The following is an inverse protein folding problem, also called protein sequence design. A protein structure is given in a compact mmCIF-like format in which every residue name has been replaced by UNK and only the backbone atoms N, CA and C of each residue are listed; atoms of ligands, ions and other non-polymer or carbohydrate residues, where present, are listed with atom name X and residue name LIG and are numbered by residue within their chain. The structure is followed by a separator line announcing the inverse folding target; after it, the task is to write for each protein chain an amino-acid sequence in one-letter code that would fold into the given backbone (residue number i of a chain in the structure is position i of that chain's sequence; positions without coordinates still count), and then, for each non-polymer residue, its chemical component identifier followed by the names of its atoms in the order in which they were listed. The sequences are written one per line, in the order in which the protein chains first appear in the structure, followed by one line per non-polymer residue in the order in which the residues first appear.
data_IF_182386601898
#
_entry.id   IF_182386601898
#
_cell.length_a   1.000
_cell.length_b   1.000
_cell.length_c   1.000
_cell.angle_alpha   90.00
_cell.angle_beta   90.00
_cell.angle_gamma   90.00
#
_symmetry.space_group_name_H-M   'P 1'
#
loop_
_entity.id
_entity.type
_entity.pdbx_description
1 polymer ?
#
# COMPACT_ATOMS: atom_id res chain seq x y z
N UNK A 1 -15.45 8.49 -0.92
CA UNK A 1 -15.01 7.38 -0.56
C UNK A 1 -15.81 6.49 -0.65
N UNK A 2 -16.41 6.12 0.18
CA UNK A 2 -17.09 4.50 0.56
C UNK A 2 -18.45 4.29 -0.72
N UNK A 3 -19.18 5.62 -1.63
CA UNK A 3 -19.77 5.21 -2.72
C UNK A 3 -18.89 5.06 -3.70
N UNK A 4 -17.61 4.96 -4.06
CA UNK A 4 -16.63 4.88 -5.13
C UNK A 4 -16.51 3.57 -5.02
N UNK A 5 -15.92 2.97 -3.75
CA UNK A 5 -15.83 1.63 -3.30
C UNK A 5 -17.07 0.42 -3.50
N UNK A 6 -18.30 0.98 -3.89
CA UNK A 6 -19.62 0.32 -4.14
C UNK A 6 -20.21 -0.28 -2.93
N UNK A 7 -19.63 0.46 -1.74
CA UNK A 7 -20.81 0.19 -0.40
C UNK A 7 -21.79 0.65 -0.39
N UNK A 8 -23.07 -0.04 0.06
CA UNK A 8 -24.15 0.35 0.54
C UNK A 8 -24.05 0.20 1.90
N UNK A 9 -25.63 1.03 2.58
CA UNK A 9 -25.82 1.16 3.85
C UNK A 9 -26.14 0.10 4.77
N UNK A 10 -26.19 -1.71 3.65
CA UNK A 10 -26.14 -2.66 4.53
C UNK A 10 -24.90 -3.12 4.87
N UNK A 11 -23.76 -2.72 4.68
CA UNK A 11 -22.17 -2.66 4.84
C UNK A 11 -22.15 -2.55 6.10
N UNK A 12 -21.42 -3.29 7.00
CA UNK A 12 -20.77 -3.46 7.91
C UNK A 12 -19.43 -3.19 8.15
N UNK A 13 -18.80 -2.17 8.31
CA UNK A 13 -17.39 -1.67 8.27
C UNK A 13 -16.41 -1.88 9.33
N UNK A 14 -15.47 -2.95 9.66
CA UNK A 14 -14.42 -3.02 10.90
C UNK A 14 -13.53 -2.30 10.38
N UNK A 15 -13.31 -1.12 11.25
CA UNK A 15 -11.77 -0.20 11.37
C UNK A 15 -11.10 -0.62 12.08
N UNK A 16 -9.75 -0.96 11.49
CA UNK A 16 -8.76 -1.80 12.19
C UNK A 16 -7.27 -0.94 12.09
N UNK A 17 -7.50 0.61 12.08
CA UNK A 17 -6.93 1.24 12.20
C UNK A 17 -6.74 2.46 13.74
N UNK A 18 -5.98 3.30 13.71
CA UNK A 18 -5.85 3.78 15.12
C UNK A 18 -6.44 4.79 15.49
N UNK A 19 -7.05 5.11 16.50
CA UNK A 19 -8.56 6.38 16.95
C UNK A 19 -7.53 7.59 17.83
N UNK A 20 -6.48 7.38 17.74
CA UNK A 20 -5.69 8.26 19.14
C UNK A 20 -5.02 9.47 18.27
N UNK A 21 -3.85 10.43 18.25
CA UNK A 21 -3.35 11.00 17.51
C UNK A 21 -3.20 11.11 16.14
N UNK A 22 -3.29 9.85 15.36
CA UNK A 22 -3.38 9.62 13.96
C UNK A 22 -5.04 10.13 13.71
N UNK A 23 -5.10 10.81 12.61
CA UNK A 23 -6.61 10.50 12.14
C UNK A 23 -7.77 9.28 11.52
N UNK A 24 -6.80 8.56 10.96
CA UNK A 24 -7.64 7.12 10.28
C UNK A 24 -8.83 6.73 10.75
N UNK A 25 -8.66 6.91 12.21
CA UNK A 25 -9.72 5.89 12.81
C UNK A 25 -11.01 6.44 12.90
N UNK A 26 -10.84 7.49 12.88
CA UNK A 26 -12.44 8.69 13.59
C UNK A 26 -12.54 9.44 12.08
N UNK A 27 -11.72 9.71 10.77
CA UNK A 27 -11.84 9.06 9.73
C UNK A 27 -13.05 8.57 8.84
N UNK A 28 -12.49 7.51 8.87
CA UNK A 28 -13.18 6.11 8.61
C UNK A 28 -14.41 5.94 9.15
N UNK A 29 -14.57 5.89 10.57
CA UNK A 29 -16.18 6.36 11.53
C UNK A 29 -16.92 7.37 11.20
N UNK A 30 -16.58 8.30 11.04
CA UNK A 30 -17.42 9.44 10.57
C UNK A 30 -17.79 9.81 9.14
N UNK A 31 -17.00 8.93 8.36
CA UNK A 31 -17.40 8.81 6.92
C UNK A 31 -18.35 7.35 7.19
N UNK A 32 -18.01 6.69 7.18
CA UNK A 32 -19.04 5.48 7.87
C UNK A 32 -20.50 5.57 8.02
N UNK A 33 -20.75 6.30 9.13
CA UNK A 33 -21.56 7.56 9.85
C UNK A 33 -22.86 8.03 8.99
N UNK A 34 -22.03 8.89 8.45
CA UNK A 34 -22.41 10.01 7.53
C UNK A 34 -23.09 9.03 6.25
N UNK A 35 -22.39 8.42 5.52
CA UNK A 35 -22.50 7.50 4.59
C UNK A 35 -23.88 6.65 4.78
N UNK A 36 -24.21 5.88 6.17
CA UNK A 36 -25.67 5.56 6.54
C UNK A 36 -25.34 3.70 6.90
N UNK A 37 -24.04 3.29 6.77
CA UNK A 37 -23.32 1.74 7.07
C UNK A 37 -23.01 1.74 8.77
N UNK A 38 -23.24 0.54 8.67
CA UNK A 38 -22.32 0.46 10.73
C UNK A 38 -21.04 0.62 10.56
N UNK A 39 -20.84 0.94 11.37
CA UNK A 39 -19.31 1.26 11.72
C UNK A 39 -18.75 0.15 13.00
N UNK A 40 -17.94 -0.77 12.97
CA UNK A 40 -17.30 -1.51 13.77
C UNK A 40 -15.69 -1.30 14.63
N UNK A 41 -16.14 -0.09 14.76
CA UNK A 41 -14.58 0.39 15.82
C UNK A 41 -13.99 -0.16 16.30
N UNK A 42 -13.02 -1.32 15.38
CA UNK A 42 -12.49 -2.34 16.43
C UNK A 42 -10.92 -1.94 16.99
N UNK A 43 -10.45 -0.84 16.03
CA UNK A 43 -8.85 -0.17 16.43
C UNK A 43 -7.80 -1.32 16.05
N UNK A 44 -6.49 -0.89 15.82
CA UNK A 44 -5.30 -1.46 15.44
C UNK A 44 -4.96 -2.79 16.23
N UNK A 45 -4.69 -4.02 16.17
CA UNK A 45 -3.91 -5.08 17.26
C UNK A 45 -4.90 -5.65 17.11
N UNK A 46 -4.76 -7.04 18.50
CA UNK A 46 -5.11 -7.32 18.73
C UNK A 46 -6.18 -8.49 18.29
N UNK A 47 -5.22 -9.68 17.14
CA UNK A 47 -5.45 -10.47 16.08
C UNK A 47 -7.14 -11.47 16.53
N UNK A 48 -6.46 -11.70 17.87
CA UNK A 48 -8.10 -12.25 18.45
C UNK A 48 -9.27 -11.86 18.32
N UNK A 49 -9.25 -11.02 18.79
CA UNK A 49 -10.84 -9.84 18.67
C UNK A 49 -11.02 -9.46 17.30
N UNK A 50 -10.20 -8.57 16.11
CA UNK A 50 -10.62 -9.22 14.89
C UNK A 50 -10.94 -9.88 14.40
N UNK A 51 -10.66 -11.44 14.92
CA UNK A 51 -11.29 -12.60 13.90
C UNK A 51 -12.69 -12.19 14.25
N UNK A 52 -12.70 -12.34 15.88
CA UNK A 52 -14.49 -12.42 16.85
C UNK A 52 -14.98 -11.52 16.14
N UNK A 53 -14.64 -10.49 16.09
CA UNK A 53 -15.69 -9.13 15.64
C UNK A 53 -16.00 -9.28 14.27
N UNK A 54 -15.19 -9.93 12.98
CA UNK A 54 -15.62 -10.35 12.02
C UNK A 54 -16.30 -11.42 12.04
N UNK A 55 -16.51 -12.18 12.69
CA UNK A 55 -17.46 -13.63 12.96
C UNK A 55 -18.62 -12.76 13.73
N UNK A 56 -18.55 -12.27 14.84
CA UNK A 56 -19.81 -11.71 15.37
C UNK A 56 -20.78 -10.85 14.71
N UNK A 57 -19.80 -9.81 14.45
CA UNK A 57 -20.66 -8.49 13.25
C UNK A 57 -20.81 -8.60 11.99
N UNK A 58 -20.20 -9.84 11.67
CA UNK A 58 -20.63 -10.41 10.21
C UNK A 58 -20.09 -9.15 9.21
N UNK A 59 -18.79 -8.54 9.69
CA UNK A 59 -18.63 -7.49 8.99
C UNK A 59 -18.11 -7.90 7.50
N UNK A 60 -18.72 -6.85 6.58
CA UNK A 60 -18.60 -6.80 4.88
C UNK A 60 -17.42 -6.04 4.54
N UNK A 61 -16.77 -5.78 5.06
CA UNK A 61 -15.76 -4.47 4.40
C UNK A 61 -15.05 -4.07 5.85
N UNK A 62 -13.41 -4.35 5.44
CA UNK A 62 -12.63 -4.28 6.59
C UNK A 62 -11.58 -2.71 5.66
N UNK A 63 -11.34 -1.95 7.03
CA UNK A 63 -10.64 -0.92 6.73
C UNK A 63 -9.24 -0.97 7.80
N UNK A 64 -8.08 -1.13 6.85
CA UNK A 64 -6.39 -1.19 7.75
C UNK A 64 -5.56 -1.10 6.91
N UNK A 65 -4.46 -1.40 7.40
CA UNK A 65 -2.68 -0.80 6.92
C UNK A 65 -3.01 -2.36 5.66
N UNK A 66 -2.36 -2.45 4.73
CA UNK A 66 -1.87 -3.69 4.38
C UNK A 66 -1.17 -4.78 4.88
N UNK A 67 -0.31 -4.50 6.08
CA UNK A 67 0.42 -5.75 6.80
C UNK A 67 -0.57 -5.55 7.85
N UNK A 68 -1.68 -5.36 8.38
CA UNK A 68 -2.29 -5.72 8.97
C UNK A 68 -3.50 -6.47 7.99
N UNK A 69 -3.93 -6.23 7.38
CA UNK A 69 -4.54 -6.77 6.25
C UNK A 69 -3.78 -8.68 5.68
N UNK A 70 -2.83 -8.44 5.75
CA UNK A 70 -1.83 -9.57 5.81
C UNK A 70 -1.97 -10.92 6.83
N UNK A 71 -2.00 -9.81 7.82
CA UNK A 71 -1.32 -10.71 9.55
C UNK A 71 -3.48 -11.06 9.65
N UNK A 72 -4.70 -10.36 9.37
CA UNK A 72 -5.50 -11.05 9.43
C UNK A 72 -5.96 -12.14 8.29
N UNK A 73 -5.61 -11.85 7.11
CA UNK A 73 -5.55 -13.32 6.66
C UNK A 73 -4.96 -14.28 6.93
N UNK A 74 -3.46 -13.86 7.27
CA UNK A 74 -2.93 -15.48 7.81
C UNK A 74 -3.81 -16.18 8.75
N UNK A 75 -3.98 -15.33 9.71
CA UNK A 75 -4.89 -15.80 10.65
C UNK A 75 -6.10 -16.58 10.90
N UNK A 76 -6.97 -16.12 9.48
CA UNK A 76 -7.89 -16.78 9.20
C UNK A 76 -7.63 -17.71 8.56
N UNK A 77 -7.20 -18.02 7.42
CA UNK A 77 -5.99 -19.18 7.10
C UNK A 77 -5.80 -20.27 8.48
N UNK A 78 -5.08 -19.80 8.94
CA UNK A 78 -4.60 -20.98 9.86
C UNK A 78 -6.06 -21.30 10.97
N UNK A 79 -6.80 -20.12 11.28
CA UNK A 79 -7.87 -20.47 12.28
C UNK A 79 -8.82 -21.56 11.38
N UNK A 80 -8.69 -21.59 10.18
CA UNK A 80 -10.04 -22.31 8.85
C UNK A 80 -11.39 -21.82 8.93
N UNK A 81 -11.58 -20.83 9.48
CA UNK A 81 -12.52 -19.31 9.25
C UNK A 81 -13.28 -19.08 8.22
N UNK A 82 -12.14 -19.01 7.40
CA UNK A 82 -13.00 -18.19 6.07
C UNK A 82 -14.05 -18.33 5.87
N UNK A 83 -14.89 -19.75 5.64
CA UNK A 83 -16.02 -19.94 5.13
C UNK A 83 -17.42 -18.97 6.11
N UNK A 84 -16.65 -19.13 7.15
CA UNK A 84 -17.90 -18.51 7.96
C UNK A 84 -18.08 -16.78 7.84
N UNK A 85 -16.58 -16.31 7.10
CA UNK A 85 -16.76 -14.65 7.28
C UNK A 85 -17.84 -13.95 5.87
N UNK A 86 -18.34 -12.87 6.20
CA UNK A 86 -19.09 -11.92 5.43
C UNK A 86 -18.12 -11.28 4.48
N UNK A 87 -17.16 -11.13 5.05
CA UNK A 87 -16.00 -10.31 4.54
C UNK A 87 -15.88 -10.04 2.43
N UNK A 88 -16.17 -9.17 2.15
CA UNK A 88 -16.21 -9.03 0.56
C UNK A 88 -14.92 -8.09 0.67
N UNK A 89 -14.78 -6.75 0.67
CA UNK A 89 -13.61 -5.79 0.41
C UNK A 89 -13.11 -5.35 1.54
N UNK A 90 -11.58 -4.83 1.00
CA UNK A 90 -10.88 -4.03 1.44
C UNK A 90 -10.48 -2.98 1.13
N UNK A 91 -10.54 -1.96 1.98
CA UNK A 91 -10.29 -0.42 2.21
C UNK A 91 -8.60 -0.58 3.18
N UNK A 92 -7.52 -0.40 2.04
CA UNK A 92 -5.93 -0.50 2.85
C UNK A 92 -5.25 1.07 1.72
N UNK A 93 -4.76 1.49 3.21
CA UNK A 93 -3.71 2.61 2.82
C UNK A 93 -2.74 2.63 3.62
N UNK A 94 -1.70 4.22 4.13
CA UNK A 94 -0.87 3.98 4.77
C UNK A 94 0.76 3.32 4.63
N UNK A 95 0.70 2.58 3.89
CA UNK A 95 1.72 1.89 3.32
C UNK A 95 1.71 1.34 2.23
N UNK A 96 2.95 0.72 1.37
CA UNK A 96 2.65 0.39 0.55
C UNK A 96 2.58 -0.85 0.45
N UNK A 97 2.16 -1.64 -0.96
CA UNK A 97 2.01 -3.20 -0.57
C UNK A 97 2.25 -3.61 -2.62
N UNK A 98 2.71 -4.09 -2.37
CA UNK A 98 3.51 -4.96 -3.62
C UNK A 98 2.11 -5.95 -3.89
N UNK A 99 2.25 -6.05 -5.23
CA UNK A 99 1.14 -7.17 -6.27
C UNK A 99 0.81 -8.11 -5.06
N UNK A 100 2.13 -8.94 -5.21
CA UNK A 100 2.24 -10.40 -4.26
C UNK A 100 1.13 -10.13 -2.97
N UNK A 101 1.64 -9.53 -1.98
CA UNK A 101 0.90 -9.29 -0.74
C UNK A 101 -0.51 -8.88 -1.44
N UNK A 102 -1.26 -8.11 -2.19
CA UNK A 102 -2.06 -7.80 -2.85
C UNK A 102 -2.67 -9.00 -3.05
N UNK A 103 -2.16 -9.71 -3.74
CA UNK A 103 -2.89 -11.08 -4.30
C UNK A 103 -3.37 -12.21 -3.50
N UNK A 104 -2.02 -12.27 -2.15
CA UNK A 104 -2.05 -13.20 -0.78
C UNK A 104 -3.08 -12.98 -0.34
N UNK A 105 -3.39 -11.50 0.06
CA UNK A 105 -4.56 -11.24 1.06
C UNK A 105 -5.74 -11.17 0.54
N UNK A 106 -6.23 -11.06 -0.55
CA UNK A 106 -7.25 -11.22 -1.65
C UNK A 106 -7.79 -12.79 -1.82
N UNK A 107 -6.98 -13.03 -1.68
CA UNK A 107 -6.61 -14.95 -2.07
C UNK A 107 -7.54 -15.76 -0.75
N UNK A 108 -6.64 -15.59 0.35
CA UNK A 108 -7.01 -15.76 1.26
C UNK A 108 -8.15 -15.25 1.96
N UNK A 109 -8.50 -13.93 1.87
CA UNK A 109 -9.60 -13.71 2.63
C UNK A 109 -10.73 -14.01 1.63
N UNK A 110 -10.74 -14.14 0.61
CA UNK A 110 -11.42 -14.20 -0.99
C UNK A 110 -12.29 -12.99 -1.26
N UNK A 111 -11.28 -12.25 -0.95
CA UNK A 111 -11.82 -10.85 -1.28
C UNK A 111 -12.61 -10.52 -2.67
N UNK A 112 -13.38 -9.80 -3.21
CA UNK A 112 -13.99 -8.97 -4.30
C UNK A 112 -13.47 -8.37 -4.51
N UNK A 113 -13.14 -7.45 -3.59
CA UNK A 113 -12.42 -5.78 -4.27
C UNK A 113 -11.34 -5.86 -2.91
N UNK A 114 -10.27 -5.07 -3.44
CA UNK A 114 -9.63 -4.40 -2.53
C UNK A 114 -8.81 -2.97 -3.06
N UNK A 115 -9.85 -1.89 -2.20
CA UNK A 115 -9.24 -0.66 -2.88
C UNK A 115 -8.43 0.48 -1.98
N UNK A 116 -6.70 0.80 -2.57
CA UNK A 116 -6.47 1.66 -2.12
C UNK A 116 -6.43 2.74 -1.90
N UNK A 117 -6.59 3.73 -1.07
CA UNK A 117 -6.91 4.85 0.00
C UNK A 117 -5.56 5.51 0.39
N UNK A 118 -5.22 6.42 -0.40
CA UNK A 118 -4.13 7.57 -0.02
C UNK A 118 -4.73 8.38 0.91
N UNK A 119 -3.62 8.86 1.81
CA UNK A 119 -4.36 10.00 2.85
C UNK A 119 -2.97 10.09 3.75
N UNK A 120 -3.35 11.33 4.16
CA UNK A 120 -2.27 12.10 4.99
C UNK A 120 -2.69 12.73 6.24
N UNK A 121 -2.20 13.23 7.04
CA UNK A 121 -3.00 14.13 8.02
C UNK A 121 -2.37 15.69 7.65
N UNK A 122 -1.90 15.98 7.30
CA UNK A 122 -1.41 17.37 6.59
C UNK A 122 -2.38 17.90 6.12
N UNK A 123 -3.40 16.66 5.14
CA UNK A 123 -4.24 17.55 3.90
C UNK A 123 -5.64 17.25 5.34
N UNK A 124 -6.64 16.02 5.19
CA UNK A 124 -7.42 16.17 5.36
C UNK A 124 -7.86 14.46 6.25
N UNK A 125 -6.84 13.81 6.26
CA UNK A 125 -6.50 12.71 6.86
C UNK A 125 -6.93 11.57 5.93
N UNK A 126 -7.65 10.15 6.02
CA UNK A 126 -7.49 8.93 5.06
C UNK A 126 -8.74 9.75 4.35
N UNK A 127 -8.50 9.10 2.41
CA UNK A 127 -9.26 9.12 1.57
C UNK A 127 -9.17 10.74 1.11
N UNK A 128 -7.65 11.13 0.87
CA UNK A 128 -7.29 11.90 0.14
C UNK A 128 -7.54 11.94 -1.88
N UNK A 129 -7.74 10.31 -1.83
CA UNK A 129 -8.14 9.92 -2.97
C UNK A 129 -8.85 8.12 -2.56
N UNK A 130 -9.27 7.62 -3.87
CA UNK A 130 -9.36 6.45 -3.70
C UNK A 130 -9.57 5.42 -5.06
N UNK A 131 -9.24 4.53 -5.02
CA UNK A 131 -9.18 3.61 -6.24
C UNK A 131 -10.51 3.13 -6.40
N UNK A 132 -10.67 2.87 -7.47
CA UNK A 132 -12.24 2.60 -8.24
C UNK A 132 -11.95 1.16 -8.34
N UNK A 133 -13.14 0.52 -8.75
CA UNK A 133 -13.78 -0.81 -9.39
C UNK A 133 -12.90 -1.92 -10.37
N UNK A 134 -12.18 -0.09 -11.57
CA UNK A 134 -11.35 -0.77 -12.75
C UNK A 134 -10.00 -0.50 -12.02
N UNK A 135 -9.86 -0.63 -10.98
CA UNK A 135 -8.03 -0.70 -10.13
C UNK A 135 -7.33 -0.36 -11.33
N UNK A 136 -7.73 1.11 -11.93
CA UNK A 136 -6.67 1.90 -12.98
C UNK A 136 -6.21 3.01 -12.41
N UNK A 137 -5.83 3.15 -10.89
CA UNK A 137 -5.16 4.34 -10.42
C UNK A 137 -6.27 4.68 -9.64
N UNK A 138 -5.47 5.91 -8.70
CA UNK A 138 -6.39 6.84 -7.79
C UNK A 138 -6.92 7.89 -7.95
N UNK A 139 -8.57 7.84 -7.89
CA UNK A 139 -9.16 8.98 -8.05
C UNK A 139 -8.74 10.26 -7.02
N UNK A 140 -8.62 11.59 -7.17
CA UNK A 140 -8.58 12.40 -6.16
C UNK A 140 -9.42 13.68 -6.57
N UNK A 141 -9.49 14.24 -5.03
CA UNK A 141 -10.49 15.33 -5.15
C UNK A 141 -10.37 16.79 -5.44
N UNK A 142 -10.49 16.60 -6.67
CA UNK A 142 -10.34 18.41 -7.63
C UNK A 142 -10.53 19.29 -7.38
N UNK A 143 -11.84 19.18 -6.54
CA UNK A 143 -12.61 20.09 -5.54
C UNK A 143 -11.88 20.51 -4.28
N UNK A 144 -11.09 19.67 -3.55
CA UNK A 144 -10.15 19.91 -2.69
C UNK A 144 -9.09 20.31 -2.43
N UNK A 145 -8.54 19.84 -3.25
CA UNK A 145 -6.98 20.12 -3.63
C UNK A 145 -6.13 20.27 -5.56
N UNK A 146 -5.67 20.84 -5.99
CA UNK A 146 -4.66 20.65 -6.71
C UNK A 146 -3.39 19.92 -6.42
N UNK A 147 -3.18 19.37 -7.51
CA UNK A 147 -2.50 18.30 -7.13
C UNK A 147 -1.58 18.40 -8.80
N UNK A 148 -0.48 18.63 -8.51
CA UNK A 148 1.02 18.50 -9.31
C UNK A 148 1.98 17.62 -9.20
N UNK A 149 2.64 17.19 -10.27
CA UNK A 149 3.94 16.22 -10.27
C UNK A 149 4.92 16.68 -10.72
N UNK A 150 5.87 16.90 -10.03
CA UNK A 150 6.96 17.18 -10.46
C UNK A 150 8.78 16.80 -10.01
N UNK A 151 9.12 17.43 -10.88
CA UNK A 151 10.42 16.08 -10.89
C UNK A 151 11.55 16.73 -9.62
N UNK A 152 11.51 15.71 -8.60
CA UNK A 152 12.34 16.22 -7.54
C UNK A 152 13.63 16.70 -7.24
N UNK A 153 14.22 16.77 -8.45
CA UNK A 153 15.66 17.33 -7.97
C UNK A 153 15.33 19.22 -8.72
N UNK A 154 14.68 18.99 -10.21
CA UNK A 154 14.82 20.60 -10.74
C UNK A 154 13.48 21.17 -10.44
N UNK A 155 12.15 20.34 -9.73
CA UNK A 155 11.41 21.42 -9.10
C UNK A 155 10.28 21.58 -10.69
N UNK A 156 10.45 21.21 -11.30
CA UNK A 156 9.93 21.89 -12.37
C UNK A 156 8.60 20.56 -12.58
N UNK A 157 7.36 21.23 -13.41
CA UNK A 157 7.03 20.02 -14.08
C UNK A 157 6.98 18.22 -14.52
N UNK A 158 7.37 17.56 -13.70
CA UNK A 158 7.45 16.73 -14.85
C UNK A 158 6.34 16.10 -15.94
N UNK A 159 7.14 15.68 -17.13
CA UNK A 159 6.49 15.48 -18.27
C UNK A 159 5.50 13.80 -17.76
N UNK A 160 4.45 14.39 -18.63
CA UNK A 160 3.03 13.62 -18.87
C UNK A 160 3.23 12.23 -18.82
N UNK A 161 3.00 11.14 -17.90
CA UNK A 161 3.29 9.92 -17.91
C UNK A 161 4.21 9.66 -17.09
N UNK A 162 5.65 10.91 -16.36
CA UNK A 162 6.64 10.46 -15.93
C UNK A 162 6.45 10.49 -14.09
N UNK A 163 7.49 9.50 -13.37
CA UNK A 163 7.15 9.64 -12.05
C UNK A 163 7.68 11.10 -11.77
N UNK A 164 7.54 11.41 -10.49
CA UNK A 164 7.56 12.60 -10.14
C UNK A 164 7.10 12.42 -8.37
N UNK A 165 7.35 13.72 -7.95
CA UNK A 165 6.91 13.97 -6.18
C UNK A 165 5.79 14.63 -6.40
N UNK A 166 4.65 14.24 -6.10
CA UNK A 166 3.22 14.51 -5.51
C UNK A 166 3.37 15.71 -4.67
N UNK A 167 3.37 16.92 -5.31
CA UNK A 167 2.58 18.74 -4.62
C UNK A 167 1.16 18.93 -4.50
N UNK A 168 0.98 19.32 -3.25
CA UNK A 168 -0.54 19.21 -3.22
C UNK A 168 -0.69 21.16 -2.43
N UNK A 169 -2.04 21.67 -3.38
CA UNK A 169 -2.28 23.06 -2.74
C UNK A 169 -3.59 22.84 -2.14
N UNK A 170 -3.89 22.78 -1.09
CA UNK A 170 -5.42 22.52 -0.83
C UNK A 170 -6.41 24.65 -0.93
N UNK A 171 -7.28 23.69 -1.17
CA UNK A 171 -8.16 24.64 -1.68
C UNK A 171 -9.51 24.76 -0.58
N UNK A 172 -9.40 23.60 0.16
CA UNK A 172 -11.45 23.81 1.23
C UNK A 172 -10.57 24.07 2.34
N UNK A 173 -9.37 23.60 2.62
CA UNK A 173 -8.43 24.34 4.44
C UNK A 173 -8.24 25.03 4.92
N UNK A 174 -8.83 25.59 5.72
CA UNK A 174 -8.79 26.46 6.43
C UNK A 174 -7.91 26.79 7.91
N UNK A 175 -7.78 25.62 8.57
CA UNK A 175 -6.79 25.52 9.42
C UNK A 175 -5.48 24.80 8.70
N UNK A 176 -4.54 25.78 8.74
CA UNK A 176 -3.19 25.62 8.37
C UNK A 176 -3.41 24.87 6.31
N UNK A 177 -3.75 25.90 5.93
CA UNK A 177 -4.02 25.93 3.86
C UNK A 177 -2.18 25.75 3.97
N UNK A 178 -2.59 24.50 3.05
CA UNK A 178 -1.28 24.00 2.28
C UNK A 178 -1.10 24.52 0.98
N UNK A 179 0.45 25.36 0.92
CA UNK A 179 0.25 25.78 -0.52
C UNK A 179 1.53 24.91 -1.08
N UNK A 180 1.22 24.56 -2.09
CA UNK A 180 2.41 23.53 -2.86
C UNK A 180 3.06 22.79 -2.04
N UNK A 181 2.65 22.42 -1.24
CA UNK A 181 3.21 21.26 -0.25
C UNK A 181 4.20 19.71 -0.61
N UNK A 182 5.06 19.80 -0.72
CA UNK A 182 5.92 18.80 -0.91
C UNK A 182 5.69 17.30 -0.15
N UNK A 183 4.92 16.61 -0.64
CA UNK A 183 4.73 15.77 0.59
C UNK A 183 5.79 14.52 0.23
N UNK A 184 6.94 14.57 -0.63
CA UNK A 184 7.81 13.41 -0.77
C UNK A 184 7.29 12.30 -1.76
N UNK A 185 6.18 11.70 -1.66
CA UNK A 185 5.53 10.74 -2.01
C UNK A 185 5.65 10.87 -3.38
N UNK A 186 6.12 9.59 -4.55
CA UNK A 186 6.34 9.94 -6.02
C UNK A 186 5.15 8.78 -6.55
N UNK A 187 4.41 9.17 -7.86
CA UNK A 187 3.38 8.77 -8.28
C UNK A 187 3.64 9.83 -9.94
N UNK A 188 2.74 9.08 -10.64
CA UNK A 188 2.54 9.90 -11.81
C UNK A 188 1.36 9.93 -12.30
N UNK A 189 0.71 10.76 -12.93
CA UNK A 189 -0.77 10.86 -13.28
C UNK A 189 -0.76 10.35 -14.46
N UNK A 190 -1.92 9.85 -14.22
CA UNK A 190 -2.63 8.99 -15.31
C UNK A 190 -3.75 9.56 -16.39
N UNK A 191 -3.55 10.06 -17.30
CA UNK A 191 -4.13 10.40 -18.96
C UNK A 191 -5.56 9.33 -18.59
N UNK A 192 -6.25 10.61 -19.33
CA UNK A 192 -7.38 10.35 -20.29
C UNK A 192 -8.93 9.71 -19.16
N UNK A 193 -9.98 9.40 -19.01
CA UNK A 193 -10.67 9.14 -18.73
C UNK A 193 -10.75 7.65 -18.13
N UNK A 194 -11.68 7.44 -17.06
CA UNK A 194 -11.47 5.75 -16.53
C UNK A 194 -12.66 4.96 -16.61
N UNK A 195 -12.77 4.10 -16.72
CA UNK A 195 -13.51 2.45 -17.31
C UNK A 195 -14.73 2.99 -16.28
N UNK A 196 -14.53 3.17 -14.81
CA UNK A 196 -15.42 3.48 -14.28
C UNK A 196 -16.57 4.57 -14.02
N UNK A 197 -16.33 5.43 -15.39
CA UNK A 197 -16.95 6.44 -15.55
C UNK A 197 -17.03 7.68 -14.97
N UNK A 198 -16.16 7.78 -14.23
CA UNK A 198 -15.37 8.98 -13.37
C UNK A 198 -14.96 10.01 -14.12
N UNK A 199 -15.44 11.52 -13.92
CA UNK A 199 -14.74 12.80 -14.49
C UNK A 199 -13.68 13.17 -13.44
N UNK A 200 -13.33 12.40 -11.83
CA UNK A 200 -12.24 13.14 -11.33
C UNK A 200 -11.10 12.38 -12.18
N UNK A 201 -9.73 13.48 -11.86
CA UNK A 201 -8.56 13.09 -11.95
C UNK A 201 -7.95 11.95 -11.22
N UNK A 202 -6.79 11.41 -11.85
CA UNK A 202 -6.20 10.29 -10.91
C UNK A 202 -4.60 10.33 -11.21
N UNK A 203 -4.38 9.95 -10.22
CA UNK A 203 -2.59 9.45 -10.03
C UNK A 203 -2.20 7.80 -10.07
N UNK A 204 -1.11 7.50 -10.22
CA UNK A 204 -1.05 5.75 -10.00
C UNK A 204 -1.11 5.59 -8.82
N UNK A 205 -0.58 4.77 -8.20
CA UNK A 205 -0.31 3.95 -7.01
C UNK A 205 0.67 4.87 -6.62
N UNK A 206 1.20 5.47 -5.15
CA UNK A 206 2.42 5.81 -4.87
C UNK A 206 3.39 4.70 -4.79
N UNK A 207 4.37 4.76 -5.38
CA UNK A 207 5.89 4.08 -5.60
C UNK A 207 6.62 4.04 -4.44
N UNK A 208 6.59 5.31 -3.47
CA UNK A 208 7.76 5.51 -2.79
C UNK A 208 7.90 6.72 -2.00
N UNK A 209 8.57 7.16 -2.03
CA UNK A 209 9.14 8.67 -1.49
C UNK A 209 10.90 8.98 -1.89
N UNK A 210 10.90 10.49 -2.27
CA UNK A 210 12.14 10.85 -2.70
C UNK A 210 12.84 11.05 -1.60
N UNK A 211 12.29 11.00 -0.35
CA UNK A 211 13.43 11.08 0.91
C UNK A 211 13.95 9.66 1.15
N UNK A 212 13.07 8.40 0.98
CA UNK A 212 13.12 7.11 1.33
C UNK A 212 14.37 6.67 0.28
N UNK A 213 15.18 7.58 -1.08
CA UNK A 213 15.95 7.29 -1.62
C UNK A 213 17.65 6.83 -1.18
N UNK A 214 17.89 6.06 -1.07
CA UNK A 214 19.13 6.25 -0.87
C UNK A 214 20.25 5.59 -2.13
N UNK A 215 21.59 5.95 -1.94
CA UNK A 215 22.45 6.02 -2.93
C UNK A 215 23.57 4.91 -2.75
N UNK A 216 23.71 3.56 -3.72
CA UNK A 216 24.97 2.75 -3.75
C UNK A 216 25.84 3.28 -4.99
N UNK A 217 27.15 3.23 -4.87
CA UNK A 217 28.11 3.36 -6.19
C UNK A 217 27.12 4.51 -7.02
N UNK A 218 27.04 5.57 -6.70
CA UNK A 218 26.55 6.43 -7.66
C UNK A 218 25.08 6.81 -8.19
N UNK A 219 24.61 5.16 -7.81
CA UNK A 219 23.17 4.97 -8.60
C UNK A 219 21.98 5.53 -6.91
N UNK A 220 21.34 6.23 -7.93
CA UNK A 220 19.92 6.20 -6.92
C UNK A 220 19.31 5.41 -6.95
N UNK A 221 18.75 5.06 -5.77
CA UNK A 221 17.75 3.28 -5.80
C UNK A 221 16.62 3.49 -4.52
N UNK A 222 15.55 3.65 -5.19
CA UNK A 222 14.05 3.63 -4.78
C UNK A 222 13.56 2.54 -4.22
N UNK A 223 13.15 2.20 -2.68
CA UNK A 223 12.71 0.88 -2.51
C UNK A 223 11.56 0.36 -3.60
N UNK A 224 10.67 0.91 -3.62
CA UNK A 224 9.74 0.90 -4.49
C UNK A 224 10.28 0.24 -6.34
N UNK A 225 11.57 0.53 -6.47
CA UNK A 225 12.03 -0.62 -7.35
C UNK A 225 12.31 -1.92 -7.33
N UNK A 226 12.54 -2.45 -5.99
CA UNK A 226 12.95 -3.72 -5.18
C UNK A 226 11.81 -3.86 -5.22
N UNK A 227 10.82 -3.48 -4.82
CA UNK A 227 9.25 -4.13 -4.07
C UNK A 227 9.01 -4.43 -5.94
N UNK A 228 8.64 -3.47 -6.54
CA UNK A 228 8.15 -3.82 -8.23
C UNK A 228 8.95 -4.85 -8.74
N UNK A 229 10.69 -5.37 -8.37
CA UNK A 229 11.26 -6.64 -8.88
C UNK A 229 10.85 -7.69 -8.42
N UNK A 230 10.83 -7.96 -7.09
CA UNK A 230 10.35 -8.95 -6.23
C UNK A 230 9.57 -9.19 -6.37
N UNK A 231 8.07 -8.39 -6.62
CA UNK A 231 6.98 -8.78 -7.25
C UNK A 231 6.57 -9.55 -8.43
N UNK A 232 7.22 -9.50 -9.53
CA UNK A 232 7.45 -10.08 -10.42
C UNK A 232 8.15 -11.53 -10.71
N UNK A 233 8.15 -11.85 -9.45
CA UNK A 233 9.32 -13.53 -9.26
C UNK A 233 8.44 -14.23 -8.73
N UNK A 234 7.82 -15.13 -8.81
CA UNK A 234 7.42 -16.61 -8.01
C UNK A 234 8.31 -17.44 -6.56
N UNK A 235 7.60 -18.23 -5.84
CA UNK A 235 8.44 -18.68 -5.25
C UNK A 235 9.45 -18.02 -3.77
N UNK A 236 8.97 -16.35 -3.80
CA UNK A 236 9.28 -15.60 -2.96
C UNK A 236 8.18 -15.13 -2.15
N UNK A 237 8.02 -14.90 -0.65
CA UNK A 237 7.02 -13.49 0.11
C UNK A 237 6.72 -12.61 -0.21
N UNK A 238 6.06 -12.24 0.57
CA UNK A 238 5.70 -10.67 0.72
C UNK A 238 6.85 -9.90 1.16
N UNK A 239 7.65 -10.36 2.34
CA UNK A 239 8.64 -9.52 3.61
C UNK A 239 10.16 -9.57 2.45
N UNK A 240 10.86 -8.55 2.56
CA UNK A 240 12.42 -7.98 2.23
C UNK A 240 13.49 -7.66 2.79
N UNK A 241 14.04 -7.36 3.58
CA UNK A 241 14.88 -6.30 4.00
C UNK A 241 15.67 -6.13 3.34
N UNK A 242 16.52 -4.77 3.06
CA UNK A 242 17.82 -3.97 2.78
C UNK A 242 18.45 -3.43 3.79
N UNK A 243 19.49 -4.43 3.78
CA UNK A 243 21.01 -3.86 4.39
C UNK A 243 22.00 -2.82 3.54
N UNK A 244 22.19 -1.92 3.87
CA UNK A 244 23.40 -1.11 3.25
C UNK A 244 24.15 -1.28 4.14
N UNK A 245 25.43 -1.50 3.80
CA UNK A 245 26.80 -1.51 4.33
C UNK A 245 27.80 -0.86 3.71
N UNK A 246 28.92 -0.32 4.54
CA UNK A 246 29.70 0.40 3.59
C UNK A 246 31.34 -0.55 4.51
N UNK A 247 31.81 -0.84 3.97
CA UNK A 247 33.25 -1.53 4.49
C UNK A 247 34.70 -1.38 2.96
N UNK A 248 35.83 -0.70 3.91
CA UNK A 248 36.50 -0.31 3.15
C UNK A 248 36.46 1.16 1.73
N UNK A 249 35.53 1.88 2.14
CA UNK A 249 34.88 2.45 1.77
C UNK A 249 34.42 2.13 0.52
N UNK A 250 33.86 1.13 0.07
CA UNK A 250 33.10 0.54 -0.89
C UNK A 250 31.56 0.23 -0.02
N UNK A 251 30.21 0.85 -0.77
CA UNK A 251 28.66 0.33 -0.97
C UNK A 251 28.44 -0.86 -0.69
N UNK A 252 28.05 -1.61 -0.13
CA UNK A 252 26.97 -2.84 -0.58
C UNK A 252 25.70 -2.95 -0.16
N UNK A 253 24.69 -3.72 -1.17
CA UNK A 253 23.66 -3.88 -0.76
C UNK A 253 23.58 -5.34 -0.39
N UNK A 254 22.94 -5.68 1.10
CA UNK A 254 22.51 -7.43 0.81
C UNK A 254 21.15 -6.69 0.77
N UNK A 255 20.33 -8.08 0.29
CA UNK A 255 18.73 -8.14 0.13
C UNK A 255 18.26 -9.16 0.64
N UNK A 256 17.54 -9.24 1.68
CA UNK A 256 16.98 -10.17 2.53
C UNK A 256 15.30 -10.30 1.78
N UNK A 257 15.29 -11.76 1.75
CA UNK A 257 14.29 -12.12 1.12
C UNK A 257 13.51 -13.11 1.33
N UNK A 258 11.61 -13.58 2.01
CA UNK A 258 11.31 -14.49 2.45
C UNK A 258 11.21 -15.58 1.30
N UNK A 259 11.44 -16.63 1.69
CA UNK A 259 10.85 -17.93 0.83
C UNK A 259 8.96 -17.63 1.15
N UNK A 260 8.53 -18.36 -0.31
CA UNK A 260 6.91 -18.42 0.44
C UNK A 260 7.19 -19.84 0.75
N UNK A 261 5.73 -20.38 1.40
CA UNK A 261 5.74 -21.55 2.12
C UNK A 261 5.95 -22.77 1.12
N UNK A 262 5.81 -22.45 -0.11
CA UNK A 262 6.21 -23.60 -1.00
C UNK A 262 7.67 -23.96 -1.69
N UNK A 263 9.01 -22.69 -1.13
CA UNK A 263 10.18 -23.17 -1.48
C UNK A 263 10.67 -24.00 -0.70
N UNK A 264 11.04 -25.19 -1.31
CA UNK A 264 12.14 -25.82 -0.43
C UNK A 264 13.39 -25.24 -0.26
N UNK A 265 13.88 -25.64 0.59
CA UNK A 265 15.47 -24.94 1.52
C UNK A 265 15.98 -25.71 0.48
N UNK A 266 16.60 -26.33 -0.03
CA UNK A 266 17.90 -26.87 -1.35
C UNK A 266 17.44 -25.94 -2.54
N UNK A 267 16.11 -25.29 -2.78
CA UNK A 267 16.27 -24.38 -3.90
C UNK A 267 16.64 -23.02 -3.93
N UNK A 268 17.21 -22.84 -2.47
CA UNK A 268 17.31 -20.94 -2.08
C UNK A 268 18.69 -20.73 -2.57
N UNK A 269 19.77 -21.14 -3.02
CA UNK A 269 20.33 -21.16 -3.59
C UNK A 269 20.28 -20.54 -5.21
N UNK A 270 19.78 -21.07 -5.71
CA UNK A 270 19.55 -21.19 -7.44
C UNK A 270 18.61 -19.70 -7.36
N UNK A 271 17.46 -20.00 -6.64
CA UNK A 271 16.78 -18.67 -6.35
C UNK A 271 17.03 -17.56 -6.00
N UNK A 272 18.35 -17.43 -4.90
CA UNK A 272 18.88 -15.98 -4.81
C UNK A 272 19.59 -15.39 -5.99
N UNK A 273 20.16 -15.99 -6.49
CA UNK A 273 21.16 -16.25 -8.14
C UNK A 273 19.84 -15.38 -9.03
N UNK A 274 18.70 -16.24 -9.30
CA UNK A 274 17.85 -15.49 -10.04
C UNK A 274 17.33 -14.04 -9.83
N UNK A 275 16.83 -14.07 -8.16
CA UNK A 275 16.77 -12.73 -7.54
C UNK A 275 17.71 -11.89 -7.89
N UNK A 276 19.01 -11.74 -7.61
CA UNK A 276 20.04 -11.04 -7.93
C UNK A 276 20.04 -10.40 -9.26
N UNK A 277 20.15 -11.33 -9.81
CA UNK A 277 20.24 -11.17 -11.86
C UNK A 277 19.01 -10.21 -11.98
N UNK A 278 17.74 -10.47 -11.77
CA UNK A 278 16.36 -9.28 -12.12
C UNK A 278 16.64 -8.23 -11.40
N UNK A 279 17.00 -7.84 -10.24
CA UNK A 279 17.26 -6.89 -9.43
C UNK A 279 17.90 -6.06 -9.92
N UNK A 280 19.02 -6.98 -10.18
CA UNK A 280 20.24 -6.25 -11.05
C UNK A 280 19.79 -4.94 -12.26
N UNK A 281 18.90 -6.48 -13.01
CA UNK A 281 18.28 -5.66 -14.49
C UNK A 281 17.84 -4.27 -13.95
N UNK A 282 16.62 -4.31 -13.10
CA UNK A 282 16.03 -3.28 -12.76
C UNK A 282 16.30 -2.25 -11.72
N UNK A 283 17.46 -2.30 -10.89
CA UNK A 283 17.86 -1.05 -10.12
C UNK A 283 19.47 -0.31 -10.49
N UNK A 284 20.08 -1.35 -11.37
CA UNK A 284 21.29 -1.27 -12.33
C UNK A 284 22.67 -1.76 -10.61
N UNK A 285 22.12 -2.07 -9.67
CA UNK A 285 23.02 -1.87 -8.56
C UNK A 285 22.76 -3.92 -8.46
N UNK A 286 23.90 -4.47 -8.42
CA UNK A 286 23.76 -6.14 -7.73
C UNK A 286 24.20 -6.03 -5.90
N UNK A 287 22.52 -6.19 -6.09
CA UNK A 287 22.51 -6.84 -4.68
C UNK A 287 23.08 -8.41 -3.95
N UNK A 288 23.87 -8.60 -2.77
CA UNK A 288 23.96 -9.68 -2.46
C UNK A 288 22.48 -10.44 -1.69
N UNK A 289 22.12 -11.30 -2.12
CA UNK A 289 20.77 -11.85 -2.23
C UNK A 289 20.89 -13.39 -1.40
N UNK A 290 20.21 -13.29 0.05
CA UNK A 290 19.68 -14.02 1.34
C UNK A 290 18.40 -14.75 1.19
N UNK A 291 18.15 -15.53 0.73
CA UNK A 291 16.77 -16.10 0.88
C UNK A 291 17.05 -17.05 2.46
N UNK A 292 15.91 -16.25 3.37
CA UNK A 292 15.41 -16.84 4.64
C UNK A 292 14.26 -17.43 4.49
N UNK A 293 13.65 -18.39 5.62
CA UNK A 293 12.20 -19.31 5.63
C UNK A 293 11.43 -17.98 5.92
N UNK A 294 10.15 -19.11 5.23
CA UNK A 294 9.16 -18.10 5.42
C UNK A 294 8.59 -17.37 7.22
N UNK A 295 8.15 -16.16 7.67
CA UNK A 295 8.47 -15.71 9.20
C UNK A 295 9.69 -15.20 9.27
N UNK A 296 10.68 -15.58 8.99
CA UNK A 296 12.06 -15.08 9.59
C UNK A 296 12.17 -13.45 10.25
N UNK A 297 11.68 -12.55 8.73
CA UNK A 297 11.60 -11.11 8.86
C UNK A 297 10.37 -10.65 9.67
N UNK A 298 10.84 -9.07 10.36
CA UNK A 298 9.81 -9.04 11.07
C UNK A 298 8.44 -8.32 10.23
N UNK A 299 7.23 -8.43 10.82
CA UNK A 299 6.70 -7.91 10.17
C UNK A 299 5.98 -6.38 10.96
#
# INVERSE_FOLDING_TARGET
CYEMAGLTKEDRVQICVGYGVWTAGAGFQLGCEKFGSLAVPAGPGNLEMQIEFLLDFQSTVICCTASMGLLLAEEVERRNVREKLKLRKMIYGSERSSDAMRNRIRTLLNLEHMYDIPGMTELYGPGTGLECNAHDGIHYWADYYILEILDPDTLEPAPEGEIGEMVVTTLKKEAVPLIRYRTRDLTTIKPGLCECGSLLPRHDRIIGRSDDMFIIRAVNVYPGQIDSALSQLQGIGSEYQVILERTEGKDFMKLRVEADLELEPSAFPEKALMIKDHVKKKILVTPEVVIVPYGTLPR
#
